data_IF_211342478492
#
_entry.id   IF_211342478492
#
_cell.length_a   1.000
_cell.length_b   1.000
_cell.length_c   1.000
_cell.angle_alpha   90.00
_cell.angle_beta   90.00
_cell.angle_gamma   90.00
#
_symmetry.space_group_name_H-M   'P 1'
#
loop_
_entity.id
_entity.type
_entity.pdbx_description
1 polymer ?
#
# COMPACT_ATOMS: atom_id res chain seq x y z
N UNK A 1 -3.87 20.64 -1.53
CA UNK A 1 -3.39 20.04 -0.43
C UNK A 1 -1.96 21.24 0.18
N UNK A 2 -1.69 22.08 -0.67
CA UNK A 2 -1.14 23.46 -0.67
C UNK A 2 -2.03 24.44 0.25
N UNK A 3 -3.26 24.76 -0.27
CA UNK A 3 -4.60 25.29 0.48
C UNK A 3 -4.92 25.01 1.66
N UNK A 4 -4.85 23.77 1.94
CA UNK A 4 -5.50 22.95 3.32
C UNK A 4 -4.45 23.82 4.05
N UNK A 5 -2.79 23.61 3.72
CA UNK A 5 -2.23 24.03 4.80
C UNK A 5 -1.43 25.23 4.87
N UNK A 6 -1.69 26.18 4.15
CA UNK A 6 -2.02 27.98 3.76
C UNK A 6 -3.28 27.93 5.02
N UNK A 7 -4.41 27.73 4.72
CA UNK A 7 -5.70 28.09 5.42
C UNK A 7 -5.31 27.52 7.23
N UNK A 8 -4.70 26.81 7.38
CA UNK A 8 -4.41 26.20 8.68
C UNK A 8 -3.25 26.77 9.20
N UNK A 9 -2.34 27.28 8.40
CA UNK A 9 -1.06 28.08 9.49
C UNK A 9 -1.71 29.53 9.50
N UNK A 10 -2.87 29.94 8.50
CA UNK A 10 -3.04 31.27 8.93
C UNK A 10 -4.46 31.02 9.97
N UNK A 11 -5.26 30.66 9.87
CA UNK A 11 -6.73 30.22 11.01
C UNK A 11 -6.66 29.34 11.87
N UNK A 12 -5.36 28.63 11.82
CA UNK A 12 -5.73 27.23 12.82
C UNK A 12 -6.83 25.79 11.66
N UNK A 13 -6.72 24.89 12.05
CA UNK A 13 -7.90 24.14 12.02
C UNK A 13 -9.41 24.23 12.25
N UNK A 14 -9.44 24.77 13.27
CA UNK A 14 -10.82 24.67 13.90
C UNK A 14 -11.61 24.01 13.95
N UNK A 15 -12.67 23.78 13.10
CA UNK A 15 -13.75 23.00 13.32
C UNK A 15 -13.50 22.33 11.62
N UNK A 16 -13.24 20.89 11.70
CA UNK A 16 -13.04 20.31 10.52
C UNK A 16 -14.61 20.36 9.60
N UNK A 17 -15.42 20.54 10.07
CA UNK A 17 -16.56 20.12 9.34
C UNK A 17 -17.07 21.52 8.78
N UNK A 18 -16.18 23.01 9.08
CA UNK A 18 -16.47 23.81 8.08
C UNK A 18 -15.39 24.63 7.56
N UNK A 19 -13.89 23.86 7.56
CA UNK A 19 -12.98 24.00 7.48
C UNK A 19 -12.69 24.18 5.83
N UNK A 20 -13.42 22.91 4.99
CA UNK A 20 -13.55 23.23 3.86
C UNK A 20 -13.97 24.39 2.34
N UNK A 21 -14.98 24.59 3.39
CA UNK A 21 -15.86 25.87 3.28
C UNK A 21 -14.91 26.61 2.80
N UNK A 22 -14.54 27.31 4.45
CA UNK A 22 -13.62 28.30 4.78
C UNK A 22 -12.71 28.25 3.39
N UNK A 23 -12.03 27.15 3.76
CA UNK A 23 -10.20 27.02 3.10
C UNK A 23 -10.77 27.26 1.20
N UNK A 24 -11.71 27.30 0.94
CA UNK A 24 -11.91 27.07 -0.67
C UNK A 24 -11.84 25.62 -1.31
N UNK A 25 -12.49 24.86 -0.69
CA UNK A 25 -11.66 23.39 -1.09
C UNK A 25 -13.06 22.73 -1.19
N UNK A 26 -13.35 21.95 -2.54
CA UNK A 26 -14.43 20.93 -3.03
C UNK A 26 -13.98 19.58 -2.37
N UNK A 27 -13.79 19.18 -1.22
CA UNK A 27 -13.73 18.21 -0.56
C UNK A 27 -14.42 18.11 0.96
N UNK A 28 -14.72 16.81 1.55
CA UNK A 28 -15.24 16.96 3.01
C UNK A 28 -14.33 16.90 4.16
N UNK A 29 -14.98 17.36 5.02
CA UNK A 29 -13.96 18.08 6.50
C UNK A 29 -13.33 16.66 6.98
N UNK A 30 -13.71 15.60 6.63
CA UNK A 30 -13.35 13.97 7.03
C UNK A 30 -12.14 13.60 6.10
N UNK A 31 -12.08 13.98 5.13
CA UNK A 31 -10.62 13.95 4.65
C UNK A 31 -9.90 15.04 4.61
N UNK A 32 -10.14 16.02 4.97
CA UNK A 32 -9.21 16.93 5.16
C UNK A 32 -8.36 16.57 6.73
N UNK A 33 -8.81 16.61 7.47
CA UNK A 33 -8.73 15.71 8.81
C UNK A 33 -8.22 15.05 9.01
N UNK A 34 -8.01 14.09 8.43
CA UNK A 34 -7.52 12.85 8.15
C UNK A 34 -5.98 12.80 7.42
N UNK A 35 -5.81 13.90 6.42
CA UNK A 35 -4.86 14.43 5.65
C UNK A 35 -4.22 15.23 6.05
N UNK A 36 -4.62 16.28 7.12
CA UNK A 36 -3.59 16.68 8.18
C UNK A 36 -2.95 16.24 9.11
N UNK A 37 -3.39 14.79 9.96
CA UNK A 37 -3.23 14.22 10.96
C UNK A 37 -2.32 13.17 10.58
N UNK A 38 -2.11 12.96 9.27
CA UNK A 38 -1.90 11.96 8.81
C UNK A 38 -0.38 12.10 7.75
N UNK A 39 -0.38 13.66 7.60
CA UNK A 39 0.57 13.67 6.19
C UNK A 39 0.97 15.24 6.53
N UNK A 40 0.40 16.18 6.70
CA UNK A 40 0.40 17.74 6.34
C UNK A 40 0.89 18.17 7.82
N UNK A 41 0.97 17.57 8.86
CA UNK A 41 1.22 18.52 10.25
C UNK A 41 2.69 18.09 9.93
N UNK A 42 3.05 19.15 10.37
CA UNK A 42 4.61 19.57 10.45
C UNK A 42 5.59 19.03 11.42
N UNK A 43 5.26 18.48 12.09
CA UNK A 43 5.26 17.63 13.74
C UNK A 43 5.87 16.30 13.23
N UNK A 44 5.16 15.78 11.83
CA UNK A 44 5.01 14.16 11.65
C UNK A 44 6.83 13.99 10.88
N UNK A 45 7.40 13.54 11.44
CA UNK A 45 8.84 12.79 11.23
C UNK A 45 8.88 12.10 9.35
N UNK A 46 9.21 12.58 8.23
CA UNK A 46 9.35 11.81 7.54
C UNK A 46 10.40 11.33 7.02
N UNK A 47 10.50 10.05 7.09
CA UNK A 47 11.66 9.15 6.63
C UNK A 47 11.82 7.85 7.25
N UNK A 48 12.24 6.74 7.33
CA UNK A 48 13.10 5.46 7.76
C UNK A 48 12.30 5.38 8.75
N UNK A 49 11.83 4.47 9.32
CA UNK A 49 12.15 3.91 10.97
C UNK A 49 13.04 3.29 10.96
N UNK A 50 13.94 4.14 12.95
CA UNK A 50 15.21 3.84 13.46
C UNK A 50 14.93 2.18 13.67
N UNK A 51 16.16 1.80 13.71
CA UNK A 51 15.70 0.33 14.94
C UNK A 51 15.42 0.35 16.15
N UNK A 52 15.51 1.38 16.84
CA UNK A 52 14.85 1.95 18.32
C UNK A 52 13.54 2.26 18.36
N UNK A 53 12.70 3.00 17.01
CA UNK A 53 11.22 3.00 17.18
C UNK A 53 11.06 1.78 16.56
N UNK A 54 11.49 0.85 16.01
CA UNK A 54 11.01 -0.71 15.60
C UNK A 54 11.13 -1.74 17.02
N UNK A 55 11.82 -1.48 17.75
CA UNK A 55 12.41 -2.31 19.37
C UNK A 55 10.81 -1.99 19.73
N UNK A 56 10.70 -0.12 20.15
CA UNK A 56 9.91 0.03 20.72
C UNK A 56 8.53 -0.30 20.43
N UNK A 57 8.08 -0.28 18.85
CA UNK A 57 6.55 -0.55 18.47
C UNK A 57 6.54 -2.22 18.80
N UNK A 58 7.72 -2.39 19.14
CA UNK A 58 7.50 -4.31 19.18
C UNK A 58 6.74 -4.25 20.42
N UNK A 59 7.97 -3.54 21.63
CA UNK A 59 8.00 -3.61 23.06
C UNK A 59 5.85 -3.23 23.27
N UNK A 60 5.83 -1.98 23.05
CA UNK A 60 3.95 -1.56 22.84
C UNK A 60 3.39 -2.04 22.55
N UNK A 61 3.38 -3.00 21.27
CA UNK A 61 2.36 -3.72 20.88
C UNK A 61 2.08 -4.82 21.62
N UNK A 62 3.29 -5.59 22.41
CA UNK A 62 3.22 -6.29 23.32
C UNK A 62 2.39 -6.08 24.48
N UNK A 63 2.13 -5.32 24.65
CA UNK A 63 1.75 -4.62 26.23
C UNK A 63 0.17 -3.94 25.95
N UNK A 64 0.01 -3.79 25.06
CA UNK A 64 -1.37 -2.68 23.89
C UNK A 64 -2.03 -3.67 22.83
N UNK A 65 -1.44 -4.09 22.49
CA UNK A 65 -1.69 -5.09 21.44
C UNK A 65 -1.80 -4.09 20.13
N UNK A 66 -3.76 -4.22 19.13
CA UNK A 66 -3.08 -3.27 18.14
C UNK A 66 -3.85 -1.80 18.53
N UNK A 67 -3.56 -0.67 19.84
CA UNK A 67 -3.73 0.44 20.07
C UNK A 67 -2.92 1.11 19.64
N UNK A 68 -2.86 1.21 18.08
CA UNK A 68 -2.03 2.10 17.45
C UNK A 68 -1.64 3.38 17.87
N UNK A 69 -3.15 4.17 17.76
CA UNK A 69 -3.30 5.66 18.40
C UNK A 69 -2.36 6.20 19.72
N UNK A 70 -2.59 4.94 20.70
CA UNK A 70 -2.16 4.22 21.96
C UNK A 70 -0.51 4.78 21.63
N UNK A 71 0.13 3.41 20.89
CA UNK A 71 1.23 3.26 20.64
C UNK A 71 2.08 5.00 20.15
N UNK A 72 1.14 5.27 18.97
CA UNK A 72 1.39 6.80 18.03
C UNK A 72 1.63 7.46 19.40
N UNK A 73 1.10 7.99 20.29
CA UNK A 73 1.43 8.99 21.31
C UNK A 73 2.47 8.84 22.42
N UNK A 74 3.22 7.96 22.18
CA UNK A 74 4.60 7.34 22.59
C UNK A 74 5.39 7.30 21.71
N UNK A 75 5.34 7.77 20.52
CA UNK A 75 6.32 7.91 19.15
C UNK A 75 6.40 9.43 18.83
N UNK A 76 7.08 10.24 19.23
CA UNK A 76 7.09 11.53 18.72
C UNK A 76 7.37 11.79 17.48
N UNK A 77 6.18 12.08 16.99
CA UNK A 77 6.34 12.69 15.08
C UNK A 77 5.99 11.23 14.18
N UNK A 78 5.74 10.23 14.14
CA UNK A 78 4.69 9.29 13.90
C UNK A 78 3.54 8.87 14.26
N UNK A 79 2.91 8.41 13.13
CA UNK A 79 1.16 8.65 13.45
C UNK A 79 0.93 6.86 13.55
N UNK A 80 -0.35 6.45 13.71
CA UNK A 80 -0.69 5.30 14.26
C UNK A 80 -0.84 4.88 12.84
N UNK A 81 -1.03 4.97 12.11
CA UNK A 81 -1.44 4.85 10.61
C UNK A 81 -0.01 4.26 10.09
N UNK A 82 0.89 5.25 10.14
CA UNK A 82 2.42 4.56 9.89
C UNK A 82 2.82 3.50 10.61
N UNK A 83 2.74 3.40 11.94
CA UNK A 83 2.99 2.58 12.90
C UNK A 83 2.46 1.15 12.41
N UNK A 84 0.80 1.20 12.31
CA UNK A 84 0.22 -0.13 11.47
C UNK A 84 0.86 -0.40 10.45
N UNK A 85 1.20 0.27 9.36
CA UNK A 85 1.85 0.18 8.44
C UNK A 85 2.94 -0.81 8.80
N UNK A 86 4.02 -0.08 9.30
CA UNK A 86 5.44 -0.98 9.45
C UNK A 86 5.16 -1.93 10.31
N UNK A 87 4.02 -2.43 11.16
CA UNK A 87 4.02 -3.76 11.76
C UNK A 87 3.22 -4.86 10.76
N UNK A 88 2.53 -4.23 9.68
CA UNK A 88 1.89 -5.34 8.82
C UNK A 88 3.03 -5.66 7.75
N UNK A 89 3.60 -4.48 7.09
CA UNK A 89 4.80 -4.70 6.06
C UNK A 89 5.83 -5.45 6.90
N UNK A 90 6.75 -4.96 7.80
CA UNK A 90 8.21 -5.44 8.53
C UNK A 90 8.02 -6.49 9.44
N UNK A 91 7.50 -5.87 10.49
CA UNK A 91 7.79 -6.47 12.00
C UNK A 91 6.88 -7.30 12.33
N UNK A 92 5.61 -7.74 11.83
CA UNK A 92 4.77 -9.16 11.77
C UNK A 92 5.97 -10.66 11.48
N UNK A 93 6.61 -9.71 9.87
CA UNK A 93 7.30 -11.16 8.95
C UNK A 93 8.51 -11.48 9.75
N UNK A 94 8.84 -10.49 10.48
CA UNK A 94 10.28 -10.57 10.95
C UNK A 94 10.23 -11.71 12.15
N UNK A 95 9.14 -11.22 13.27
CA UNK A 95 8.79 -12.21 14.66
C UNK A 95 8.33 -13.34 14.08
N UNK A 96 8.07 -13.46 13.13
CA UNK A 96 7.38 -14.93 12.61
C UNK A 96 8.71 -15.75 11.97
N UNK A 97 9.64 -14.87 11.03
CA UNK A 97 10.73 -15.50 10.96
C UNK A 97 11.92 -15.94 12.02
N UNK A 98 11.49 -14.96 13.31
CA UNK A 98 12.34 -15.79 14.68
C UNK A 98 11.91 -16.64 15.12
N UNK A 99 10.88 -17.57 14.83
CA UNK A 99 10.01 -18.04 15.90
C UNK A 99 9.08 -17.53 16.64
N UNK A 100 9.04 -16.56 16.82
CA UNK A 100 8.13 -15.55 17.86
C UNK A 100 6.76 -15.47 17.13
N UNK A 101 5.70 -15.51 17.92
CA UNK A 101 4.00 -15.29 17.52
C UNK A 101 3.94 -13.56 17.64
N UNK A 102 3.35 -13.09 16.86
CA UNK A 102 3.53 -11.57 16.52
C UNK A 102 2.00 -11.10 17.38
N UNK A 103 1.39 -11.80 17.91
CA UNK A 103 -0.18 -11.68 18.84
C UNK A 103 0.75 -11.56 20.55
N UNK A 104 1.18 -12.67 20.57
CA UNK A 104 1.32 -13.38 22.06
C UNK A 104 3.11 -13.21 22.65
N UNK A 105 4.03 -12.43 21.00
CA UNK A 105 4.94 -12.16 21.78
C UNK A 105 5.86 -13.24 22.73
N UNK A 106 5.26 -14.40 21.98
CA UNK A 106 6.16 -15.42 23.24
C UNK A 106 7.00 -16.23 21.87
N UNK A 107 8.03 -17.53 22.07
CA UNK A 107 8.74 -18.07 22.03
C UNK A 107 8.10 -19.21 21.42
N UNK A 108 7.42 -19.58 20.54
CA UNK A 108 6.62 -20.61 19.90
C UNK A 108 7.08 -21.84 20.68
N UNK A 109 6.92 -22.66 21.63
CA UNK A 109 7.25 -23.82 22.00
C UNK A 109 6.60 -25.14 21.25
N UNK A 110 6.57 -25.02 20.20
CA UNK A 110 6.46 -26.35 19.57
C UNK A 110 7.61 -26.98 19.10
N UNK A 111 7.22 -28.14 19.91
CA UNK A 111 8.71 -29.20 19.60
C UNK A 111 7.95 -30.26 18.52
N UNK A 112 8.74 -30.46 17.30
CA UNK A 112 8.70 -31.02 16.07
C UNK A 112 7.21 -31.04 15.59
N UNK A 113 6.63 -31.25 14.66
CA UNK A 113 5.72 -31.61 14.06
C UNK A 113 4.57 -30.93 13.28
N UNK A 114 4.97 -30.62 11.79
CA UNK A 114 4.35 -30.37 10.83
C UNK A 114 3.23 -29.63 10.83
N UNK A 115 3.20 -28.14 10.70
CA UNK A 115 2.25 -27.65 9.36
C UNK A 115 3.89 -26.85 8.42
N UNK A 116 4.93 -27.91 7.49
CA UNK A 116 5.26 -27.17 6.79
C UNK A 116 4.18 -26.63 6.04
N UNK A 117 3.72 -26.07 5.70
CA UNK A 117 2.98 -25.04 4.73
C UNK A 117 4.39 -24.32 4.47
N UNK A 118 5.33 -25.11 3.44
CA UNK A 118 6.16 -24.53 1.99
C UNK A 118 5.88 -23.09 2.14
N UNK A 119 7.00 -22.29 2.24
CA UNK A 119 6.58 -20.81 2.09
C UNK A 119 6.48 -20.92 0.14
N UNK A 120 6.15 -21.30 -0.38
CA UNK A 120 5.80 -20.33 -1.81
C UNK A 120 5.56 -19.05 -1.50
N UNK A 121 6.50 -17.97 -1.38
CA UNK A 121 6.20 -16.72 -0.80
C UNK A 121 4.87 -15.96 -1.30
N UNK A 122 4.17 -15.49 -0.08
CA UNK A 122 3.12 -14.60 -0.92
C UNK A 122 3.15 -13.69 -2.32
N UNK A 123 4.85 -13.43 -2.71
CA UNK A 123 5.13 -13.26 -3.53
C UNK A 123 5.07 -13.84 -5.05
N UNK A 124 5.64 -15.40 -4.41
CA UNK A 124 5.98 -16.96 -5.35
C UNK A 124 3.76 -16.79 -6.02
N UNK A 125 3.22 -17.20 -5.05
CA UNK A 125 1.72 -17.33 -5.25
C UNK A 125 1.27 -15.76 -6.22
N UNK A 126 1.83 -14.86 -5.69
CA UNK A 126 0.97 -13.93 -6.40
C UNK A 126 1.51 -14.07 -8.21
N UNK A 127 3.41 -14.26 -7.86
CA UNK A 127 3.54 -14.47 -9.22
C UNK A 127 3.61 -15.62 -9.94
N UNK A 128 2.73 -16.76 -9.36
CA UNK A 128 1.87 -18.14 -10.03
C UNK A 128 1.03 -17.55 -10.25
N UNK A 129 0.09 -16.87 -10.05
CA UNK A 129 -1.18 -16.45 -10.50
C UNK A 129 -1.56 -15.43 -11.73
N UNK A 130 -0.21 -14.68 -11.61
CA UNK A 130 0.07 -13.50 -12.29
C UNK A 130 0.72 -14.45 -13.93
N UNK A 131 1.03 -15.40 -14.17
CA UNK A 131 1.82 -16.05 -14.52
C UNK A 131 0.41 -17.05 -15.41
N UNK A 132 -0.11 -17.71 -14.31
CA UNK A 132 -1.42 -18.46 -15.25
C UNK A 132 -2.48 -17.40 -16.00
N UNK A 133 -2.86 -16.48 -15.46
CA UNK A 133 -3.30 -15.54 -15.78
C UNK A 133 -2.42 -14.86 -17.47
N UNK A 134 -1.07 -14.54 -17.75
CA UNK A 134 -0.53 -14.31 -18.32
C UNK A 134 -0.24 -15.76 -19.51
N UNK A 135 0.04 -16.92 -19.27
CA UNK A 135 -0.66 -18.00 -20.12
C UNK A 135 -1.94 -18.51 -20.65
N UNK A 136 -2.79 -17.79 -19.44
CA UNK A 136 -4.55 -18.15 -20.27
C UNK A 136 -4.56 -17.29 -21.26
N UNK A 137 -4.22 -15.70 -21.12
CA UNK A 137 -4.52 -14.84 -21.96
C UNK A 137 -3.43 -15.03 -23.37
N UNK A 138 -2.18 -15.17 -23.43
CA UNK A 138 -1.24 -15.87 -24.47
C UNK A 138 -2.20 -16.98 -25.39
N UNK A 139 -2.64 -18.06 -24.41
CA UNK A 139 -3.52 -19.07 -25.09
C UNK A 139 -4.35 -18.45 -25.80
N UNK A 140 -5.57 -17.45 -25.41
CA UNK A 140 -6.79 -17.00 -25.29
C UNK A 140 -6.19 -16.18 -27.01
N UNK A 141 -4.95 -15.64 -27.21
CA UNK A 141 -4.93 -15.03 -28.19
C UNK A 141 -4.34 -15.92 -29.17
N UNK A 142 -3.69 -17.00 -29.06
CA UNK A 142 -3.62 -18.19 -29.61
C UNK A 142 -4.65 -18.95 -30.58
N UNK A 143 -5.83 -18.92 -29.47
CA UNK A 143 -6.70 -19.46 -30.05
C UNK A 143 -7.25 -18.38 -31.06
N UNK A 144 -7.67 -17.34 -30.69
CA UNK A 144 -7.98 -16.25 -31.54
C UNK A 144 -7.29 -16.13 -32.77
N UNK A 145 -5.71 -16.23 -32.42
CA UNK A 145 -4.95 -16.22 -33.94
C UNK A 145 -4.92 -17.74 -35.07
N UNK A 146 -6.04 -18.34 -34.57
CA UNK A 146 -6.05 -20.00 -35.04
C UNK A 146 -7.37 -19.57 -36.03
N UNK A 147 -8.47 -18.30 -35.33
CA UNK A 147 -9.74 -18.40 -35.87
C UNK A 147 -9.37 -17.28 -37.06
N UNK A 148 -8.38 -16.29 -37.34
CA UNK A 148 -8.15 -15.37 -38.27
C UNK A 148 -7.12 -16.07 -39.20
N UNK A 149 -6.71 -17.27 -39.70
CA UNK A 149 -6.54 -18.05 -40.64
C UNK A 149 -7.27 -17.48 -42.16
N UNK A 150 -7.14 -16.50 -42.50
CA UNK A 150 -7.99 -16.08 -44.04
C UNK A 150 -8.40 -17.04 -45.13
N UNK A 151 -9.26 -17.45 -45.33
CA UNK A 151 -9.32 -18.39 -46.87
C UNK A 151 -9.27 -16.71 -47.93
N UNK A 152 -8.06 -17.60 -48.94
CA UNK A 152 -7.33 -16.67 -49.83
C UNK A 152 -8.11 -15.64 -50.37
N UNK A 153 -8.35 -14.76 -50.67
CA UNK A 153 -8.52 -13.88 -52.35
C UNK A 153 -8.21 -12.31 -52.37
N UNK A 154 -7.28 -11.99 -52.99
CA UNK A 154 -6.92 -10.78 -53.85
C UNK A 154 -7.71 -9.29 -53.47
N UNK A 155 -6.33 -8.31 -54.01
CA UNK A 155 -6.60 -7.37 -54.54
C UNK A 155 -6.21 -5.77 -53.71
N UNK A 156 -5.22 -5.67 -54.25
CA UNK A 156 -4.46 -3.84 -54.98
C UNK A 156 -5.34 -2.82 -53.98
N UNK A 157 -4.47 -1.54 -53.81
CA UNK A 157 -4.57 -0.43 -53.87
C UNK A 157 -3.78 0.66 -52.91
N UNK A 158 -2.92 0.82 -52.62
CA UNK A 158 -2.16 2.42 -52.41
C UNK A 158 -2.65 2.92 -51.24
N UNK A 159 -1.48 2.91 -50.17
CA UNK A 159 -0.96 4.26 -49.73
C UNK A 159 -1.55 5.27 -49.77
N UNK A 160 -2.61 5.47 -48.57
CA UNK A 160 -3.22 7.35 -48.83
C UNK A 160 -2.69 7.65 -47.31
N UNK A 161 -2.56 6.65 -46.49
CA UNK A 161 -2.42 6.99 -45.21
C UNK A 161 -0.71 7.29 -44.32
N UNK A 162 0.36 6.99 -45.22
CA UNK A 162 1.65 6.96 -44.80
C UNK A 162 2.24 8.79 -45.16
N UNK A 163 1.48 9.29 -45.63
CA UNK A 163 1.80 10.57 -46.04
C UNK A 163 1.24 12.00 -44.86
N UNK A 164 0.90 11.55 -43.88
CA UNK A 164 0.15 12.34 -42.92
C UNK A 164 0.97 12.74 -41.66
N UNK A 165 1.96 11.64 -41.48
CA UNK A 165 2.74 11.78 -39.84
C UNK A 165 4.28 12.13 -40.43
N UNK A 166 4.41 12.54 -41.44
CA UNK A 166 5.86 13.62 -41.58
C UNK A 166 5.55 14.71 -41.98
N UNK A 167 4.56 15.93 -41.52
CA UNK A 167 4.74 17.25 -41.26
C UNK A 167 4.66 17.35 -40.36
#
# INVERSE_FOLDING_TARGET
>A
MKKLVEYIKKHGHGSWHSLPHLAGLARCGKNCCLRWTNYLRPDIKRGPFSHEVEKLVIQLHGMLGNRWAAIASQLLGRTDNEIKHLWNTHLKKCLLSMGIDPQTHEPSSAPNGLLVTSPTSLAARHMAQWESARLEAEAHLSRESQLLVPSSVESSGTDYFLHIWNS
#
